data_IF_815307105276
#
_entry.id   IF_815307105276
#
_cell.length_a   1.000
_cell.length_b   1.000
_cell.length_c   1.000
_cell.angle_alpha   90.00
_cell.angle_beta   90.00
_cell.angle_gamma   90.00
#
_symmetry.space_group_name_H-M   'P 1'
#
loop_
_entity.id
_entity.type
_entity.pdbx_description
1 polymer ?
#
# COMPACT_ATOMS: atom_id res chain seq x y z
N UNK A 1 -20.57 -26.93 19.86
CA UNK A 1 -19.37 -26.54 19.19
C UNK A 1 -18.31 -27.09 19.24
N UNK A 2 -17.27 -28.00 18.02
CA UNK A 2 -16.30 -28.63 18.17
C UNK A 2 -14.78 -27.41 18.23
N UNK A 3 -13.91 -27.90 18.56
CA UNK A 3 -12.75 -27.43 18.87
C UNK A 3 -12.42 -27.47 18.00
N UNK A 4 -12.48 -27.85 17.03
CA UNK A 4 -12.21 -27.54 15.49
C UNK A 4 -12.89 -26.35 15.09
N UNK A 5 -14.32 -26.15 14.99
CA UNK A 5 -14.32 -24.92 14.42
C UNK A 5 -14.74 -23.79 15.35
N UNK A 6 -13.85 -23.70 16.45
CA UNK A 6 -13.47 -22.40 17.11
C UNK A 6 -12.02 -22.13 16.36
N UNK A 7 -10.68 -23.20 16.44
CA UNK A 7 -9.50 -22.94 16.21
C UNK A 7 -9.73 -22.47 14.74
N UNK A 8 -10.65 -22.98 13.35
CA UNK A 8 -10.72 -22.38 12.11
C UNK A 8 -10.62 -21.05 12.57
N UNK A 9 -12.44 -20.82 12.99
CA UNK A 9 -12.61 -19.11 13.25
C UNK A 9 -11.28 -18.25 13.53
N UNK A 10 -10.81 -18.32 14.85
CA UNK A 10 -9.62 -18.16 15.23
C UNK A 10 -8.42 -17.42 14.24
N UNK A 11 -8.03 -18.47 13.40
CA UNK A 11 -7.37 -18.44 12.34
C UNK A 11 -7.12 -17.30 11.41
N UNK A 12 -8.88 -18.02 10.81
CA UNK A 12 -9.64 -16.83 9.70
C UNK A 12 -9.72 -15.54 10.23
N UNK A 13 -9.59 -15.22 11.61
CA UNK A 13 -10.17 -13.66 12.12
C UNK A 13 -8.48 -13.50 12.33
N UNK A 14 -7.34 -13.73 12.56
CA UNK A 14 -6.16 -13.15 12.54
C UNK A 14 -5.78 -12.79 11.28
N UNK A 15 -6.20 -14.00 9.82
CA UNK A 15 -5.45 -13.41 8.39
C UNK A 15 -6.16 -12.10 8.10
N UNK A 16 -7.13 -11.62 8.56
CA UNK A 16 -7.95 -10.82 8.13
C UNK A 16 -7.29 -9.02 8.88
N UNK A 17 -6.94 -9.48 9.89
CA UNK A 17 -6.48 -8.46 10.36
C UNK A 17 -5.55 -7.72 9.85
N UNK A 18 -4.25 -8.57 8.81
CA UNK A 18 -3.25 -8.37 8.39
C UNK A 18 -3.55 -7.05 7.49
N UNK A 19 -4.86 -7.29 6.47
CA UNK A 19 -4.93 -6.78 4.82
C UNK A 19 -4.36 -5.09 4.75
N UNK A 20 -4.14 -4.15 5.72
CA UNK A 20 -4.22 -2.66 5.46
C UNK A 20 -3.29 -2.37 5.89
N UNK A 21 -1.66 -2.20 5.06
CA UNK A 21 -0.66 -1.26 5.69
C UNK A 21 -0.68 0.12 5.46
N UNK A 22 -0.84 0.97 6.59
CA UNK A 22 -0.81 2.27 6.98
C UNK A 22 -0.05 3.32 6.08
N UNK A 23 -0.16 4.08 5.53
CA UNK A 23 0.44 5.06 4.53
C UNK A 23 0.76 6.62 5.53
N UNK A 24 1.71 7.15 4.90
CA UNK A 24 1.87 8.50 5.37
C UNK A 24 2.72 8.78 4.66
N UNK A 25 1.97 10.66 3.96
CA UNK A 25 3.06 11.34 2.76
C UNK A 25 4.88 11.52 3.59
N UNK A 26 5.35 11.48 2.85
CA UNK A 26 6.80 11.90 2.73
C UNK A 26 7.21 13.58 2.70
N UNK A 27 6.99 14.19 4.15
CA UNK A 27 7.43 15.38 3.98
C UNK A 27 9.02 15.92 4.38
N UNK A 28 9.51 16.84 3.43
CA UNK A 28 9.44 17.30 2.43
C UNK A 28 9.55 15.53 1.55
N UNK A 29 8.78 16.28 0.41
CA UNK A 29 8.59 15.19 -0.85
C UNK A 29 10.08 14.60 -1.62
N UNK A 30 11.40 15.80 -1.43
CA UNK A 30 12.20 15.63 -1.84
C UNK A 30 13.57 14.83 -0.65
N UNK A 31 12.80 14.14 0.58
CA UNK A 31 13.48 12.92 0.82
C UNK A 31 13.09 11.91 0.47
N UNK A 32 11.93 11.63 -0.74
CA UNK A 32 11.93 10.50 -0.59
C UNK A 32 13.10 9.65 -1.79
N UNK A 33 13.14 7.83 -1.12
CA UNK A 33 13.99 7.25 -1.66
C UNK A 33 13.68 6.73 -2.69
N UNK A 34 12.80 6.75 -3.45
CA UNK A 34 12.26 6.36 -4.88
C UNK A 34 12.09 7.81 -5.33
N UNK A 35 11.85 7.54 -6.77
CA UNK A 35 11.47 8.76 -7.55
C UNK A 35 10.31 8.50 -8.14
N UNK A 36 8.78 9.05 -7.90
CA UNK A 36 7.66 8.92 -8.69
C UNK A 36 7.43 9.81 -9.56
N UNK A 37 6.78 9.34 -10.38
CA UNK A 37 6.43 9.85 -12.16
C UNK A 37 4.89 10.35 -12.03
N UNK A 38 4.75 11.46 -12.94
CA UNK A 38 3.80 11.83 -13.57
C UNK A 38 2.90 12.46 -12.13
N UNK A 39 3.36 12.96 -11.57
CA UNK A 39 2.78 14.00 -10.22
C UNK A 39 2.62 12.60 -9.10
N UNK A 40 2.85 11.49 -8.93
CA UNK A 40 2.60 10.64 -8.15
C UNK A 40 3.43 11.61 -6.49
N UNK A 41 2.78 11.12 -5.72
CA UNK A 41 3.11 11.17 -4.38
C UNK A 41 3.86 10.16 -3.32
N UNK A 42 4.96 10.73 -3.16
CA UNK A 42 5.71 9.71 -2.16
C UNK A 42 4.96 10.00 -0.78
N UNK A 43 4.92 8.36 -0.17
CA UNK A 43 4.28 7.72 0.87
C UNK A 43 5.52 6.48 1.39
N UNK A 44 5.36 6.64 2.64
CA UNK A 44 5.98 5.33 3.43
C UNK A 44 5.43 4.73 4.10
N UNK A 45 5.53 3.61 4.24
CA UNK A 45 4.49 2.45 5.26
C UNK A 45 4.52 2.84 6.64
N UNK A 46 3.95 3.17 7.51
CA UNK A 46 4.11 3.13 8.87
C UNK A 46 4.33 2.05 9.94
N UNK A 47 4.59 1.30 9.19
CA UNK A 47 4.93 0.38 10.29
C UNK A 47 6.78 -0.08 9.57
N UNK A 48 6.75 0.28 8.71
CA UNK A 48 8.28 0.48 8.57
C UNK A 48 9.06 1.38 7.43
N UNK A 49 8.95 2.58 8.02
CA UNK A 49 8.89 4.45 7.28
C UNK A 49 10.55 3.97 6.42
N UNK A 50 11.34 2.59 6.43
CA UNK A 50 12.47 2.93 5.08
C UNK A 50 11.74 2.21 4.16
N UNK A 51 10.92 1.69 3.86
CA UNK A 51 10.04 1.70 2.54
C UNK A 51 9.25 3.08 2.57
N UNK A 52 9.31 3.36 1.20
CA UNK A 52 8.73 4.33 0.21
C UNK A 52 7.86 3.39 -0.68
N UNK A 53 6.65 4.15 -1.10
CA UNK A 53 6.11 3.63 -2.53
C UNK A 53 5.27 4.87 -3.12
N UNK A 54 4.78 5.01 -4.12
CA UNK A 54 4.18 6.10 -4.87
C UNK A 54 2.81 5.79 -5.17
N UNK A 55 1.94 6.72 -4.53
CA UNK A 55 0.58 7.03 -4.79
C UNK A 55 0.21 8.00 -5.81
N UNK A 56 -0.06 6.78 -6.84
CA UNK A 56 -0.54 7.56 -8.37
C UNK A 56 -1.55 8.28 -8.54
N UNK A 57 -1.68 9.16 -9.03
CA UNK A 57 -3.41 9.85 -9.19
C UNK A 57 -3.95 8.78 -9.74
N UNK A 58 -5.46 9.00 -9.05
CA UNK A 58 -6.32 7.65 -9.14
C UNK A 58 -6.83 7.62 -11.35
N UNK A 59 -7.03 6.18 -11.68
CA UNK A 59 -7.27 6.54 -13.10
C UNK A 59 -6.54 7.20 -14.11
N UNK A 60 -5.50 7.56 -14.14
CA UNK A 60 -4.85 8.38 -14.26
C UNK A 60 -3.22 7.48 -15.39
N UNK A 61 -2.83 7.10 -13.97
CA UNK A 61 -1.29 7.00 -14.27
C UNK A 61 -1.33 5.27 -13.05
N UNK A 62 -0.72 4.42 -13.02
CA UNK A 62 -0.30 2.98 -12.42
C UNK A 62 1.07 2.54 -12.27
N UNK A 63 1.55 1.84 -11.92
CA UNK A 63 2.40 0.96 -11.75
C UNK A 63 3.38 1.23 -10.20
N UNK A 64 4.45 0.83 -9.82
CA UNK A 64 5.14 1.08 -8.88
C UNK A 64 5.64 2.53 -8.46
N UNK A 65 6.07 3.41 -9.55
CA UNK A 65 6.57 4.65 -10.05
C UNK A 65 5.57 5.39 -10.16
N UNK A 66 4.46 5.06 -10.91
CA UNK A 66 3.25 5.59 -11.83
C UNK A 66 3.94 6.06 -13.32
N UNK A 67 4.36 5.23 -13.41
CA UNK A 67 5.30 5.43 -15.33
C UNK A 67 4.40 5.29 -16.21
N UNK A 68 3.20 4.15 -16.09
CA UNK A 68 2.36 3.91 -17.17
C UNK A 68 1.20 4.98 -17.09
N UNK A 69 0.47 5.49 -18.29
CA UNK A 69 -0.55 6.06 -18.93
C UNK A 69 -2.14 5.08 -18.10
N UNK A 70 -3.23 5.20 -18.03
CA UNK A 70 -4.61 4.40 -17.99
C UNK A 70 -4.89 3.93 -16.60
N UNK A 71 -5.75 3.46 -16.61
CA UNK A 71 -6.01 2.28 -15.67
C UNK A 71 -5.82 1.08 -15.56
N UNK A 72 -5.02 0.41 -14.25
CA UNK A 72 -4.24 -0.76 -14.11
C UNK A 72 -5.61 -1.85 -14.27
N UNK A 73 -7.02 -1.39 -14.48
CA UNK A 73 -7.98 -2.02 -14.19
C UNK A 73 -9.37 -2.24 -15.57
N UNK A 74 -8.47 -2.30 -16.78
CA UNK A 74 -9.09 -2.22 -18.06
C UNK A 74 -7.99 -2.90 -18.96
#
# INVERSE_FOLDING_TARGET
MSIKSVLLCTVMYSITLHAQQRKAFVNPQSQCRIKCLNGGFCAYLVENPAVHTCLCLLNLFYGDRCQYAGKPDL
#
